data_IF_178320117493
#
_entry.id   IF_178320117493
#
_cell.length_a   1.000
_cell.length_b   1.000
_cell.length_c   1.000
_cell.angle_alpha   90.00
_cell.angle_beta   90.00
_cell.angle_gamma   90.00
#
_symmetry.space_group_name_H-M   'P 1'
#
loop_
_entity.id
_entity.type
_entity.pdbx_description
1 polymer ?
#
# COMPACT_ATOMS: atom_id res chain seq x y z
N UNK A 1 6.18 19.47 -12.92
CA UNK A 1 4.75 20.43 -13.06
C UNK A 1 3.43 20.16 -12.66
N UNK A 2 2.33 19.46 -13.40
CA UNK A 2 0.83 19.41 -13.08
C UNK A 2 0.89 18.56 -11.67
N UNK A 3 1.76 17.20 -11.75
CA UNK A 3 2.13 16.60 -10.68
C UNK A 3 2.14 17.02 -9.59
N UNK A 4 3.43 17.87 -9.39
CA UNK A 4 3.38 18.36 -7.81
C UNK A 4 2.13 19.35 -7.49
N UNK A 5 2.27 19.68 -8.54
CA UNK A 5 0.87 21.21 -8.00
C UNK A 5 -0.63 20.32 -7.86
N UNK A 6 -0.86 19.08 -8.51
CA UNK A 6 -2.18 18.17 -7.43
C UNK A 6 -1.63 17.87 -6.27
N UNK A 7 -0.20 17.06 -6.62
CA UNK A 7 -0.05 16.65 -4.87
C UNK A 7 0.31 17.47 -4.04
N UNK A 8 0.48 18.95 -4.23
CA UNK A 8 0.67 19.68 -2.87
C UNK A 8 -1.00 20.67 -2.83
N UNK A 9 -1.85 20.20 -3.60
CA UNK A 9 -3.53 20.50 -3.65
C UNK A 9 -4.05 19.96 -2.63
N UNK A 10 -3.61 18.41 -2.82
CA UNK A 10 -4.00 17.23 -1.88
C UNK A 10 -3.29 16.97 -0.71
N UNK A 11 -2.39 17.78 -0.69
CA UNK A 11 -1.75 17.74 0.91
C UNK A 11 -2.52 18.99 1.94
N UNK A 12 -2.99 19.83 0.97
CA UNK A 12 -4.00 20.79 1.69
C UNK A 12 -4.68 20.74 2.07
N UNK A 13 -5.65 20.24 1.24
CA UNK A 13 -7.15 18.94 1.33
C UNK A 13 -7.00 18.11 1.93
N UNK A 14 -6.53 16.87 2.26
CA UNK A 14 -6.03 15.80 3.15
C UNK A 14 -4.74 15.60 3.72
N UNK A 15 -4.39 16.36 4.98
CA UNK A 15 -3.58 16.64 5.50
C UNK A 15 -3.17 15.45 6.01
N UNK A 16 -4.08 14.67 6.46
CA UNK A 16 -3.81 13.55 7.10
C UNK A 16 -4.37 12.22 6.60
N UNK A 17 -3.90 11.79 5.71
CA UNK A 17 -4.38 10.59 4.51
C UNK A 17 -4.00 9.31 5.24
N UNK A 18 -5.90 8.63 4.85
CA UNK A 18 -5.82 6.94 5.56
C UNK A 18 -4.48 6.17 5.12
N UNK A 19 -4.30 6.54 4.01
CA UNK A 19 -3.15 6.23 3.46
C UNK A 19 -1.93 6.44 2.54
N UNK A 20 -0.61 6.13 3.08
CA UNK A 20 0.67 6.79 2.85
C UNK A 20 1.54 5.48 2.29
N UNK A 21 2.34 5.36 1.09
CA UNK A 21 3.35 4.31 0.97
C UNK A 21 4.72 4.96 -0.07
N UNK A 22 5.19 4.82 0.04
CA UNK A 22 6.50 4.90 -0.64
C UNK A 22 6.66 3.78 -2.51
N UNK A 23 5.12 2.87 -2.42
CA UNK A 23 4.86 2.42 -3.88
C UNK A 23 5.44 3.34 -4.58
N UNK A 24 6.21 3.19 -5.77
CA UNK A 24 6.70 3.91 -6.59
C UNK A 24 5.23 4.27 -7.94
N UNK A 25 5.19 4.82 -8.59
CA UNK A 25 4.41 5.71 -9.40
C UNK A 25 3.77 4.07 -9.93
N UNK A 26 2.12 4.39 -10.53
CA UNK A 26 1.56 3.79 -11.51
C UNK A 26 1.54 2.24 -10.03
N UNK A 27 2.05 2.18 -9.15
CA UNK A 27 1.31 0.91 -7.90
C UNK A 27 0.40 1.41 -7.47
N UNK A 28 -0.87 0.45 -6.95
CA UNK A 28 -2.17 0.28 -6.60
C UNK A 28 -2.29 -0.40 -5.42
N UNK A 29 -3.05 0.62 -4.51
CA UNK A 29 -2.97 0.24 -2.88
C UNK A 29 -4.40 0.46 -2.93
N UNK A 30 -4.70 -0.73 -2.08
CA UNK A 30 -6.44 -0.71 -1.54
C UNK A 30 -5.91 -0.98 -0.23
N UNK A 31 -7.03 -0.45 0.53
CA UNK A 31 -8.03 -0.57 2.19
C UNK A 31 -9.05 -1.38 2.14
N UNK A 32 -8.96 -2.87 1.91
CA UNK A 32 -10.48 -3.10 2.28
C UNK A 32 -10.51 -3.46 3.88
N UNK A 33 -11.90 -3.15 3.68
CA UNK A 33 -12.55 -3.49 5.69
C UNK A 33 -13.27 -4.99 5.76
N UNK A 34 -12.57 -5.90 6.43
CA UNK A 34 -13.51 -7.18 6.48
C UNK A 34 -13.93 -6.75 8.35
N UNK A 35 -14.96 -6.55 8.43
CA UNK A 35 -15.39 -6.34 9.71
C UNK A 35 -15.82 -7.63 10.78
N UNK A 36 -16.26 -8.46 9.91
CA UNK A 36 -16.65 -9.99 10.35
C UNK A 36 -15.29 -10.84 10.93
N UNK A 37 -14.21 -10.75 10.35
CA UNK A 37 -12.89 -10.50 10.88
C UNK A 37 -11.59 -9.91 11.68
N UNK A 38 -12.53 -9.07 11.86
CA UNK A 38 -12.06 -7.81 12.27
C UNK A 38 -10.29 -7.54 11.88
N UNK A 39 -10.44 -7.41 10.94
CA UNK A 39 -9.61 -6.82 10.27
C UNK A 39 -9.78 -5.90 8.83
N UNK A 40 -8.53 -5.43 8.91
CA UNK A 40 -8.43 -4.33 7.16
C UNK A 40 -7.34 -5.39 6.48
N UNK A 41 -7.60 -5.36 5.25
CA UNK A 41 -6.39 -6.32 4.20
C UNK A 41 -5.89 -4.94 3.30
N UNK A 42 -4.93 -4.74 3.22
CA UNK A 42 -4.10 -3.94 2.54
C UNK A 42 -3.88 -4.53 0.90
N UNK A 43 -3.82 -4.82 -0.43
CA UNK A 43 -3.61 -5.03 -1.56
C UNK A 43 -2.54 -3.75 -1.96
N UNK A 44 -1.44 -4.34 -2.35
CA UNK A 44 -0.48 -3.38 -3.06
C UNK A 44 0.17 -4.67 -4.26
N UNK A 45 -0.26 -3.45 -5.42
CA UNK A 45 0.40 -4.53 -6.76
C UNK A 45 0.95 -3.19 -7.48
N UNK A 46 2.28 -3.61 -8.32
CA UNK A 46 2.95 -3.66 -9.13
C UNK A 46 3.44 -4.07 -10.20
N UNK A 47 2.48 -3.84 -11.52
CA UNK A 47 2.54 -4.64 -12.33
C UNK A 47 1.66 -4.13 -13.51
N UNK A 48 3.10 -2.78 -13.59
CA UNK A 48 2.41 -1.58 -14.65
C UNK A 48 2.68 -2.47 -16.42
N UNK A 49 1.59 -2.29 -17.28
CA UNK A 49 1.68 -2.26 -18.32
C UNK A 49 2.64 -1.34 -19.08
N UNK A 50 3.46 -1.73 -19.75
CA UNK A 50 3.77 -1.06 -20.85
C UNK A 50 3.64 -1.01 -22.44
N UNK A 51 3.46 0.29 -23.12
CA UNK A 51 3.02 -0.05 -24.28
C UNK A 51 3.48 -0.25 -25.29
N UNK A 52 3.68 -1.46 -25.87
CA UNK A 52 4.53 -2.14 -27.02
C UNK A 52 4.74 -2.33 -28.36
N UNK A 53 4.37 -1.60 -29.28
CA UNK A 53 3.37 -1.94 -30.51
C UNK A 53 2.41 -0.70 -30.68
N UNK A 54 1.81 -1.16 -31.85
CA UNK A 54 0.40 -0.26 -31.96
C UNK A 54 -1.02 -0.52 -31.70
N UNK A 55 -1.04 -0.39 -30.49
CA UNK A 55 -2.02 -0.56 -29.23
C UNK A 55 -2.09 -1.73 -28.47
N UNK A 56 -0.90 -2.53 -28.16
CA UNK A 56 -0.92 -3.99 -26.89
C UNK A 56 -0.56 -2.81 -26.42
N UNK A 57 -0.87 -3.03 -25.10
CA UNK A 57 0.10 -3.21 -23.44
C UNK A 57 0.11 -4.39 -22.90
N UNK A 58 1.80 -4.04 -22.91
CA UNK A 58 1.73 -5.82 -22.32
C UNK A 58 2.98 -5.70 -21.04
N UNK A 59 2.55 -6.31 -19.80
CA UNK A 59 3.45 -7.07 -18.54
C UNK A 59 4.78 -7.55 -18.87
N UNK A 60 5.41 -6.47 -19.13
CA UNK A 60 7.04 -6.88 -19.86
C UNK A 60 8.20 -7.78 -18.86
N UNK A 61 7.63 -7.02 -17.22
CA UNK A 61 8.41 -7.18 -16.47
C UNK A 61 7.86 -6.89 -14.89
N UNK A 62 7.96 -7.93 -13.99
CA UNK A 62 7.26 -8.03 -12.34
C UNK A 62 8.61 -7.51 -11.83
N UNK A 63 9.06 -6.65 -11.75
CA UNK A 63 10.27 -6.43 -10.57
C UNK A 63 9.76 -6.49 -9.03
N UNK A 64 11.17 -7.58 -8.41
CA UNK A 64 10.38 -7.41 -6.54
C UNK A 64 11.42 -5.77 -6.50
N UNK A 65 10.50 -5.14 -5.95
CA UNK A 65 10.15 -4.27 -4.74
C UNK A 65 10.83 -4.83 -3.66
N UNK A 66 11.16 -3.77 -3.03
CA UNK A 66 12.14 -4.14 -1.52
C UNK A 66 11.93 -2.21 -0.69
N UNK A 67 11.32 -2.57 0.69
CA UNK A 67 11.55 -1.86 1.59
C UNK A 67 10.46 -1.01 1.60
N UNK A 68 9.14 -1.39 1.06
CA UNK A 68 8.09 -0.40 0.67
C UNK A 68 7.31 0.36 2.35
N UNK A 69 7.73 1.63 2.32
CA UNK A 69 6.50 1.75 3.60
C UNK A 69 5.60 2.05 3.52
N UNK A 70 5.02 1.91 4.61
CA UNK A 70 3.09 2.07 4.58
C UNK A 70 2.80 2.81 5.88
N UNK A 71 2.08 3.82 5.79
CA UNK A 71 1.35 4.69 6.92
C UNK A 71 -0.20 4.45 6.76
N UNK A 72 -1.18 3.95 7.51
CA UNK A 72 -2.77 3.74 7.71
C UNK A 72 -2.88 4.31 9.50
N UNK A 73 -4.12 5.12 9.03
CA UNK A 73 -4.83 5.50 9.97
C UNK A 73 -5.86 4.95 10.11
N UNK A 74 -6.69 4.54 10.76
CA UNK A 74 -8.05 4.18 11.30
C UNK A 74 -8.13 3.90 13.10
N UNK A 75 -9.24 4.04 13.38
CA UNK A 75 -9.69 4.05 14.13
C UNK A 75 -9.81 2.47 15.03
N UNK A 76 -9.74 1.90 14.71
CA UNK A 76 -9.68 0.83 14.66
C UNK A 76 -8.35 -0.21 15.81
N UNK A 77 -8.22 -0.09 16.90
CA UNK A 77 -7.01 -0.71 17.61
C UNK A 77 -6.54 -1.82 17.03
N UNK A 78 -5.63 -1.91 16.03
CA UNK A 78 -4.51 -2.57 15.45
C UNK A 78 -3.65 -3.37 16.43
N UNK A 79 -3.98 -4.97 16.75
CA UNK A 79 -3.23 -5.50 17.46
C UNK A 79 -2.06 -6.47 16.85
N UNK A 80 -1.95 -6.53 15.54
CA UNK A 80 -0.64 -7.37 14.38
C UNK A 80 -1.04 -7.08 13.14
N UNK A 81 -0.25 -6.71 12.71
CA UNK A 81 0.33 -6.70 10.99
C UNK A 81 0.91 -8.02 10.75
N UNK A 82 0.74 -8.49 9.44
CA UNK A 82 0.74 -9.49 9.23
C UNK A 82 0.99 -9.50 7.25
N UNK A 83 2.19 -10.54 6.39
CA UNK A 83 1.61 -10.70 5.58
C UNK A 83 1.14 -11.86 5.44
N UNK A 84 -0.54 -11.80 3.94
CA UNK A 84 -1.11 -13.03 3.53
C UNK A 84 -0.08 -12.99 1.98
N UNK A 85 -0.47 -14.51 1.67
CA UNK A 85 -0.98 -15.72 2.67
C UNK A 85 -0.03 -16.53 3.54
N UNK A 86 1.28 -15.54 3.70
CA UNK A 86 2.37 -16.39 4.36
C UNK A 86 2.17 -16.38 5.70
N UNK A 87 1.42 -15.41 6.59
CA UNK A 87 1.07 -15.44 8.18
C UNK A 87 2.69 -14.93 8.57
N UNK A 88 3.81 -14.18 7.89
CA UNK A 88 4.41 -13.84 8.29
C UNK A 88 4.56 -12.16 9.64
N UNK A 89 4.60 -12.38 10.54
CA UNK A 89 4.34 -11.22 11.44
C UNK A 89 5.38 -9.83 10.88
N UNK A 90 5.23 -8.87 10.75
CA UNK A 90 5.56 -7.50 10.46
C UNK A 90 6.10 -7.01 11.71
N UNK A 91 6.59 -5.96 12.01
CA UNK A 91 7.30 -5.35 12.77
C UNK A 91 6.34 -3.62 12.97
N UNK A 92 5.79 -3.59 13.74
CA UNK A 92 4.60 -2.03 13.32
C UNK A 92 4.84 -1.25 14.30
N UNK A 93 4.84 0.01 14.21
CA UNK A 93 5.11 1.42 15.30
C UNK A 93 3.38 2.06 14.99
N UNK A 94 2.70 2.56 16.65
CA UNK A 94 1.67 3.52 16.25
C UNK A 94 2.20 4.75 16.99
N UNK A 95 1.99 5.63 16.31
CA UNK A 95 2.11 6.83 16.68
C UNK A 95 1.37 7.75 16.03
N UNK A 96 0.67 8.42 16.91
CA UNK A 96 -0.16 10.25 16.22
C UNK A 96 -1.37 8.92 15.75
N UNK A 97 -2.21 7.83 15.80
CA UNK A 97 -2.84 7.30 15.35
C UNK A 97 -2.52 6.90 13.87
N UNK A 98 -1.39 6.36 13.80
CA UNK A 98 -0.72 6.20 12.70
C UNK A 98 0.04 4.65 12.86
N UNK A 99 -0.45 3.98 12.10
CA UNK A 99 0.24 2.47 11.97
C UNK A 99 0.81 2.63 10.91
N UNK A 100 2.87 2.41 11.43
CA UNK A 100 3.75 2.73 10.27
C UNK A 100 4.03 0.85 9.94
N UNK A 101 4.94 0.53 8.98
CA UNK A 101 5.41 -1.12 8.84
C UNK A 101 5.83 -0.86 7.54
N UNK A 102 7.12 -1.73 7.17
CA UNK A 102 7.46 -2.24 5.87
C UNK A 102 7.14 -3.15 5.28
N UNK A 103 6.84 -3.69 4.03
CA UNK A 103 6.28 -4.16 3.50
C UNK A 103 8.08 -4.98 2.78
N UNK A 104 8.79 -6.02 3.35
CA UNK A 104 10.14 -6.49 2.72
C UNK A 104 9.77 -6.22 1.20
N UNK A 105 9.18 -7.35 0.31
CA UNK A 105 9.25 -7.73 -0.98
C UNK A 105 8.06 -7.42 -1.17
N UNK A 106 7.96 -6.71 -2.53
CA UNK A 106 6.47 -7.13 -3.55
C UNK A 106 7.33 -7.76 -5.15
N UNK A 107 6.56 -8.31 -5.19
CA UNK A 107 6.68 -9.38 -6.93
C UNK A 107 4.88 -9.26 -6.98
N UNK A 108 5.04 -8.12 -7.96
CA UNK A 108 3.39 -8.18 -8.23
C UNK A 108 2.59 -7.30 -7.40
N UNK A 109 1.80 -8.79 -6.57
CA UNK A 109 1.17 -8.46 -5.79
C UNK A 109 1.53 -8.87 -3.90
N UNK A 110 1.15 -8.09 -2.78
CA UNK A 110 1.23 -8.58 -1.96
C UNK A 110 0.03 -8.02 -0.85
N UNK A 111 -0.42 -8.63 0.60
CA UNK A 111 -0.93 -8.55 0.93
C UNK A 111 -0.76 -8.27 2.63
N UNK A 112 -1.26 -7.08 3.22
CA UNK A 112 -0.45 -7.40 4.49
C UNK A 112 -2.07 -6.73 5.19
N UNK A 113 -2.06 -7.80 6.38
CA UNK A 113 -3.72 -7.93 7.35
C UNK A 113 -3.30 -6.87 8.18
N UNK A 114 -3.89 -6.08 8.52
CA UNK A 114 -3.94 -5.01 9.89
C UNK A 114 -5.48 -5.61 10.67
N UNK A 115 -4.93 -6.81 11.83
CA UNK A 115 -5.67 -7.51 12.78
C UNK A 115 -6.19 -6.18 13.87
N UNK A 116 -7.27 -6.48 14.55
CA UNK A 116 -7.84 -5.50 15.71
C UNK A 116 -8.98 -6.21 16.46
#
# INVERSE_FOLDING_TARGET
MLRELVLHALKRLLPEPQLETTLPAQGIVTLQHQPGERRLVQHLLYGSPVRRGNGIEIIEDLPTLRDIEVQVRTAQPVRQVYLAPSGQELPFTVADGAIRYTVPELECHQMVVLQY
#
